data_IF_441299138568
#
_entry.id   IF_441299138568
#
_cell.length_a   1.000
_cell.length_b   1.000
_cell.length_c   1.000
_cell.angle_alpha   90.00
_cell.angle_beta   90.00
_cell.angle_gamma   90.00
#
_symmetry.space_group_name_H-M   'P 1'
#
loop_
_entity.id
_entity.type
_entity.pdbx_description
1 polymer ?
#
# COMPACT_ATOMS: atom_id res chain seq x y z
N UNK A 1 -40.21 21.95 -60.93
CA UNK A 1 -40.61 22.53 -59.25
C UNK A 1 -40.51 21.13 -58.21
N UNK A 2 -38.97 21.43 -58.03
CA UNK A 2 -38.30 22.44 -56.38
C UNK A 2 -38.06 21.37 -55.61
N UNK A 3 -36.83 20.75 -55.48
CA UNK A 3 -36.01 20.22 -54.25
C UNK A 3 -36.70 20.98 -53.08
N UNK A 4 -37.23 19.88 -51.94
CA UNK A 4 -36.81 20.34 -50.41
C UNK A 4 -35.55 19.11 -49.95
N UNK A 5 -34.35 19.58 -49.48
CA UNK A 5 -33.69 18.41 -48.62
C UNK A 5 -33.43 19.25 -47.28
N UNK A 6 -33.60 18.65 -46.30
CA UNK A 6 -32.94 18.68 -45.25
C UNK A 6 -34.02 19.66 -43.79
N UNK A 7 -33.37 19.33 -42.79
CA UNK A 7 -32.19 18.71 -41.89
C UNK A 7 -32.04 17.71 -41.46
N UNK A 8 -31.32 16.73 -41.39
CA UNK A 8 -30.80 15.48 -40.51
C UNK A 8 -30.74 16.92 -39.35
N UNK A 9 -30.85 16.29 -37.98
CA UNK A 9 -30.48 17.27 -36.88
C UNK A 9 -28.87 16.28 -36.47
N UNK A 10 -28.24 16.58 -36.81
CA UNK A 10 -26.86 16.59 -36.79
C UNK A 10 -26.46 17.46 -35.16
N UNK A 11 -27.09 16.72 -34.32
CA UNK A 11 -26.47 17.14 -32.80
C UNK A 11 -25.19 16.67 -32.69
N UNK A 12 -24.16 17.59 -33.57
CA UNK A 12 -22.53 17.89 -33.18
C UNK A 12 -22.89 18.17 -31.77
N UNK A 13 -22.71 16.97 -31.01
CA UNK A 13 -22.28 16.90 -29.57
C UNK A 13 -21.08 16.72 -29.29
N UNK A 14 -20.24 18.18 -29.49
CA UNK A 14 -19.28 18.33 -28.99
C UNK A 14 -18.96 18.00 -27.35
N UNK A 15 -19.05 16.93 -26.74
CA UNK A 15 -18.99 16.39 -25.51
C UNK A 15 -17.58 17.31 -25.58
N UNK A 16 -17.91 18.05 -24.23
CA UNK A 16 -16.64 18.94 -23.54
C UNK A 16 -15.83 17.65 -23.04
N UNK A 17 -15.12 17.42 -23.45
CA UNK A 17 -14.05 16.49 -22.68
C UNK A 17 -13.81 16.34 -21.22
N UNK A 18 -14.82 16.50 -20.35
CA UNK A 18 -14.80 16.76 -19.25
C UNK A 18 -14.78 15.01 -18.71
N UNK A 19 -13.55 14.52 -19.14
CA UNK A 19 -13.26 13.40 -18.06
C UNK A 19 -14.27 12.85 -16.78
N UNK A 20 -14.84 12.08 -16.67
CA UNK A 20 -15.71 11.67 -15.28
C UNK A 20 -14.68 12.09 -14.67
N UNK A 21 -14.79 12.57 -13.08
CA UNK A 21 -14.46 12.52 -11.91
C UNK A 21 -14.30 11.15 -11.20
N UNK A 22 -13.29 10.97 -10.85
CA UNK A 22 -13.06 9.51 -10.21
C UNK A 22 -14.01 9.49 -9.29
N UNK A 23 -15.02 8.28 -8.86
CA UNK A 23 -15.81 7.80 -7.86
C UNK A 23 -15.19 8.26 -6.57
N UNK A 24 -15.95 9.08 -6.09
CA UNK A 24 -15.30 8.85 -4.21
C UNK A 24 -15.40 7.34 -3.99
N UNK A 25 -13.84 7.56 -3.16
CA UNK A 25 -13.58 6.35 -2.19
C UNK A 25 -14.98 5.84 -1.33
N UNK A 26 -15.30 4.83 -1.28
CA UNK A 26 -15.80 4.60 0.14
C UNK A 26 -15.62 4.76 1.31
N UNK A 27 -16.56 5.44 2.28
CA UNK A 27 -15.63 5.96 3.42
C UNK A 27 -14.89 4.80 4.49
N UNK A 28 -15.59 4.04 4.07
CA UNK A 28 -14.53 2.62 4.88
C UNK A 28 -13.02 2.97 4.54
N UNK A 29 -12.64 2.72 3.09
CA UNK A 29 -11.23 2.59 1.84
C UNK A 29 -10.85 4.34 2.45
N UNK A 30 -11.42 4.78 2.43
CA UNK A 30 -11.11 6.40 2.89
C UNK A 30 -10.33 6.49 4.24
N UNK A 31 -10.93 5.38 4.96
CA UNK A 31 -10.54 5.11 7.09
C UNK A 31 -9.23 4.29 6.49
N UNK A 32 -9.22 3.09 5.70
CA UNK A 32 -7.98 2.44 5.77
C UNK A 32 -7.26 2.86 4.90
N UNK A 33 -7.40 3.78 4.46
CA UNK A 33 -6.40 4.83 3.21
C UNK A 33 -5.49 5.92 4.82
N UNK A 34 -6.10 6.13 5.33
CA UNK A 34 -5.67 7.11 6.99
C UNK A 34 -4.81 6.01 7.63
N UNK A 35 -5.60 4.92 7.90
CA UNK A 35 -5.16 4.22 8.81
C UNK A 35 -3.49 3.66 8.35
N UNK A 36 -3.78 3.16 7.35
CA UNK A 36 -2.36 2.66 6.67
C UNK A 36 -1.25 3.55 6.29
N UNK A 37 -1.48 4.78 6.39
CA UNK A 37 -0.54 6.02 6.21
C UNK A 37 -0.06 6.52 7.65
N UNK A 38 -1.35 6.16 8.91
CA UNK A 38 -0.60 6.09 10.04
C UNK A 38 0.27 5.51 10.48
N UNK A 39 0.01 3.73 9.82
CA UNK A 39 0.91 3.15 10.38
C UNK A 39 2.56 3.27 9.62
N UNK A 40 2.19 3.86 8.00
CA UNK A 40 3.58 3.93 7.55
C UNK A 40 4.31 5.18 7.98
N UNK A 41 3.73 6.10 8.68
CA UNK A 41 4.39 7.29 9.23
C UNK A 41 5.27 7.10 10.56
N UNK A 42 4.61 5.74 10.92
CA UNK A 42 5.50 5.41 12.30
C UNK A 42 6.73 4.39 12.04
N UNK A 43 6.74 4.24 10.69
CA UNK A 43 8.10 3.39 10.35
C UNK A 43 9.01 4.17 9.81
N UNK A 44 8.97 5.41 9.82
CA UNK A 44 9.95 6.02 10.07
C UNK A 44 11.05 6.21 11.16
N UNK A 45 10.64 5.44 12.12
CA UNK A 45 11.47 5.54 13.49
C UNK A 45 12.01 4.36 13.22
N UNK A 46 11.85 3.60 12.53
CA UNK A 46 12.77 2.35 12.01
C UNK A 46 13.69 2.01 10.87
N UNK A 47 13.72 3.07 10.04
CA UNK A 47 14.60 3.86 8.91
C UNK A 47 13.83 3.41 7.99
N UNK A 48 12.39 3.24 7.59
CA UNK A 48 11.63 3.36 6.52
C UNK A 48 10.95 4.55 5.84
N UNK A 49 11.70 5.65 5.19
CA UNK A 49 11.62 6.82 5.00
C UNK A 49 10.14 6.27 3.88
N UNK A 50 9.75 7.92 3.73
CA UNK A 50 8.22 8.10 2.85
C UNK A 50 8.78 7.44 1.10
N UNK A 51 9.96 7.70 0.84
CA UNK A 51 10.29 7.24 -0.39
C UNK A 51 10.04 5.70 -0.68
N UNK A 52 10.06 4.90 0.42
CA UNK A 52 9.88 3.55 0.53
C UNK A 52 8.96 2.76 1.05
N UNK A 53 8.38 3.41 0.66
CA UNK A 53 6.51 3.03 0.87
C UNK A 53 5.46 3.50 0.04
N UNK A 54 4.50 2.51 -0.42
CA UNK A 54 3.26 3.55 -0.93
C UNK A 54 1.93 2.60 -0.39
N UNK A 55 1.13 3.32 -0.51
CA UNK A 55 -0.57 2.94 0.50
C UNK A 55 -1.70 3.01 -0.79
N UNK A 56 -2.56 2.07 -1.35
CA UNK A 56 -2.99 2.19 -2.16
C UNK A 56 -4.13 1.00 -1.83
N UNK A 57 -5.42 1.05 -2.26
CA UNK A 57 -6.44 0.14 -2.43
C UNK A 57 -5.85 -0.95 -3.44
N UNK A 58 -5.75 -2.39 -3.12
CA UNK A 58 -5.54 -3.50 -4.05
C UNK A 58 -6.42 -4.20 -4.28
N UNK A 59 -7.26 -4.36 -5.80
CA UNK A 59 -8.52 -5.01 -6.36
C UNK A 59 -8.10 -6.31 -6.16
N UNK A 60 -7.24 -7.15 -6.18
CA UNK A 60 -6.99 -8.60 -5.76
C UNK A 60 -7.06 -8.78 -4.26
N UNK A 61 -6.20 -7.75 -3.44
CA UNK A 61 -6.54 -7.95 -1.97
C UNK A 61 -7.83 -8.01 -1.17
N UNK A 62 -8.60 -7.15 -2.25
CA UNK A 62 -10.25 -6.37 -1.80
C UNK A 62 -9.74 -5.60 -0.31
N UNK A 63 -8.36 -4.72 -0.51
CA UNK A 63 -7.85 -4.53 0.84
C UNK A 63 -7.37 -2.91 0.77
N UNK A 64 -7.08 -2.34 1.87
CA UNK A 64 -5.51 -1.21 1.13
C UNK A 64 -4.79 -1.82 1.96
N UNK A 65 -4.04 -1.29 1.04
CA UNK A 65 -2.28 -2.50 1.51
C UNK A 65 -1.41 -1.15 1.38
N UNK A 66 -0.25 -1.20 2.23
CA UNK A 66 0.78 -0.81 2.70
C UNK A 66 1.93 -1.50 2.03
N UNK A 67 2.87 -1.01 0.94
CA UNK A 67 3.91 -1.59 0.02
C UNK A 67 5.06 -0.88 1.02
N UNK A 68 6.29 -1.56 1.40
CA UNK A 68 7.51 -1.16 1.67
C UNK A 68 8.17 -2.10 0.75
N UNK A 69 9.20 -1.54 0.11
CA UNK A 69 10.23 -1.71 -0.88
C UNK A 69 11.85 -2.04 -0.03
N UNK A 70 12.15 -2.86 -0.13
CA UNK A 70 13.02 -3.50 0.61
C UNK A 70 14.25 -4.30 -0.37
N UNK A 71 15.56 -4.28 0.14
CA UNK A 71 16.64 -5.05 -0.70
C UNK A 71 16.23 -7.05 -0.92
N UNK A 72 15.05 -7.30 -0.45
CA UNK A 72 14.49 -8.32 -0.99
C UNK A 72 13.12 -8.61 -1.80
N UNK A 73 12.90 -7.14 -1.76
CA UNK A 73 11.63 -7.04 -2.79
C UNK A 73 10.49 -6.48 -1.95
N UNK A 74 9.46 -6.36 -2.80
CA UNK A 74 8.49 -5.80 -2.17
C UNK A 74 7.13 -6.21 -1.18
N UNK A 75 7.27 -5.91 0.61
CA UNK A 75 6.25 -6.91 1.29
C UNK A 75 5.30 -5.62 1.49
N UNK A 76 3.98 -6.40 1.51
CA UNK A 76 2.66 -5.68 1.75
C UNK A 76 2.27 -6.28 3.10
N UNK A 77 1.98 -4.79 3.63
CA UNK A 77 0.53 -5.01 4.76
C UNK A 77 -0.91 -5.20 4.48
N UNK A 78 -1.49 -5.71 4.53
CA UNK A 78 -3.16 -5.35 4.42
C UNK A 78 -3.53 -4.74 5.49
N UNK A 79 -4.59 -3.94 5.77
CA UNK A 79 -5.36 -3.51 6.50
C UNK A 79 -6.69 -4.58 6.61
N UNK A 80 -6.97 -5.02 7.47
CA UNK A 80 -7.68 -6.30 7.63
C UNK A 80 -9.10 -5.79 8.26
N UNK A 81 -10.19 -6.59 7.87
CA UNK A 81 -11.32 -6.34 8.54
C UNK A 81 -10.91 -6.36 10.40
N UNK A 82 -11.99 -5.24 11.33
CA UNK A 82 -11.87 -5.37 12.33
C UNK A 82 -12.31 -7.13 13.29
N UNK A 83 -11.00 -7.00 14.08
CA UNK A 83 -10.88 -8.19 14.86
C UNK A 83 -10.25 -9.60 13.89
N UNK A 84 -9.74 -9.25 12.89
CA UNK A 84 -8.69 -9.96 12.17
C UNK A 84 -7.04 -9.42 12.47
N UNK A 85 -6.14 -10.55 12.27
CA UNK A 85 -4.54 -9.79 12.19
C UNK A 85 -4.36 -9.39 11.02
N UNK A 86 -3.10 -8.61 11.31
CA UNK A 86 -2.90 -8.04 9.66
C UNK A 86 -1.81 -8.86 8.68
N UNK A 87 -2.40 -9.64 7.75
CA UNK A 87 -1.87 -10.50 6.96
C UNK A 87 -0.73 -9.43 5.87
N UNK A 88 0.57 -10.36 6.31
CA UNK A 88 1.66 -9.71 5.33
C UNK A 88 2.24 -10.99 4.30
N UNK A 89 2.28 -10.20 3.16
CA UNK A 89 2.30 -10.75 1.72
C UNK A 89 3.84 -10.37 1.04
N UNK A 90 4.61 -11.24 0.58
CA UNK A 90 5.94 -10.74 -0.17
C UNK A 90 5.65 -11.96 -1.72
N UNK A 91 5.61 -11.00 -2.76
CA UNK A 91 5.49 -11.35 -4.07
C UNK A 91 3.93 -11.93 -4.36
N UNK A 92 2.70 -11.44 -3.72
CA UNK A 92 1.27 -11.38 -3.64
C UNK A 92 1.03 -12.74 -2.90
N UNK A 93 2.37 -13.39 -2.23
CA UNK A 93 2.08 -14.45 -1.40
C UNK A 93 1.92 -14.17 -0.37
N UNK A 94 0.61 -14.66 0.67
CA UNK A 94 0.52 -15.03 2.00
C UNK A 94 1.76 -15.31 2.87
N UNK A 95 2.77 -14.82 3.21
CA UNK A 95 3.81 -15.27 4.21
C UNK A 95 3.62 -15.18 5.53
N UNK A 96 2.66 -14.48 6.52
CA UNK A 96 2.31 -14.20 7.69
C UNK A 96 1.50 -13.46 8.18
N UNK A 97 1.33 -13.47 8.75
CA UNK A 97 0.50 -12.33 10.03
C UNK A 97 1.06 -11.14 11.27
N UNK A 98 0.73 -10.04 11.23
CA UNK A 98 1.45 -9.87 13.01
C UNK A 98 0.56 -10.53 13.93
N UNK A 99 1.38 -10.16 14.97
CA UNK A 99 0.77 -10.56 16.31
C UNK A 99 -0.18 -9.77 17.09
N UNK A 100 -0.75 -8.91 16.16
CA UNK A 100 -1.76 -7.97 16.80
C UNK A 100 -3.01 -7.93 15.55
N UNK A 101 -3.82 -7.71 16.35
CA UNK A 101 -5.28 -7.83 15.28
C UNK A 101 -5.61 -6.04 15.34
N UNK A 102 -6.43 -5.85 14.38
CA UNK A 102 -7.17 -4.82 13.91
C UNK A 102 -8.58 -4.88 15.15
N UNK A 103 -8.16 -3.45 15.97
CA UNK A 103 -8.85 -3.29 17.13
C UNK A 103 -9.19 -1.78 17.46
N UNK A 104 -10.18 -1.64 18.24
CA UNK A 104 -10.43 0.45 18.31
C UNK A 104 -9.04 0.62 19.28
N UNK A 105 -8.18 -0.50 20.29
CA UNK A 105 -7.33 -0.31 21.20
C UNK A 105 -5.92 -0.66 20.36
N UNK A 106 -5.93 -0.82 19.22
CA UNK A 106 -4.58 -0.72 18.62
C UNK A 106 -4.34 -0.25 18.13
N UNK A 107 -2.84 0.59 18.19
CA UNK A 107 -2.20 1.41 18.25
C UNK A 107 -1.24 1.46 16.72
N UNK A 108 -1.67 2.40 15.73
CA UNK A 108 -0.96 2.52 14.50
C UNK A 108 0.38 2.40 14.46
N UNK A 109 0.99 2.82 15.54
CA UNK A 109 2.21 2.81 15.97
C UNK A 109 3.25 1.42 16.66
N UNK A 110 2.12 1.31 17.39
CA UNK A 110 2.40 -0.80 17.56
C UNK A 110 2.20 -1.51 16.23
N UNK A 111 1.05 -1.40 15.55
CA UNK A 111 1.29 -2.01 13.97
C UNK A 111 2.81 -1.72 13.41
N UNK A 112 3.17 -0.65 13.09
CA UNK A 112 4.52 -0.18 12.46
C UNK A 112 5.54 -0.68 12.82
N UNK A 113 5.52 -0.95 14.71
CA UNK A 113 6.42 -1.56 14.98
C UNK A 113 6.44 -3.20 15.13
N UNK A 114 5.69 -3.78 14.83
CA UNK A 114 5.49 -5.45 14.87
C UNK A 114 5.81 -5.40 13.20
N UNK A 115 5.35 -4.84 12.02
CA UNK A 115 6.04 -4.87 10.98
C UNK A 115 7.17 -4.28 10.64
N UNK A 116 7.93 -3.33 11.12
CA UNK A 116 9.01 -3.34 11.12
C UNK A 116 9.93 -4.34 11.68
N UNK A 117 9.83 -4.81 13.01
CA UNK A 117 10.60 -6.51 13.62
C UNK A 117 9.89 -7.40 12.55
N UNK A 118 8.62 -8.03 11.62
CA UNK A 118 8.75 -8.97 10.77
C UNK A 118 9.54 -8.48 9.57
N UNK A 119 9.99 -7.31 9.19
CA UNK A 119 10.64 -7.12 8.09
C UNK A 119 12.55 -7.53 8.64
N UNK A 120 12.44 -7.25 9.83
CA UNK A 120 13.89 -7.31 10.35
C UNK A 120 14.28 -8.78 10.20
N UNK A 121 13.39 -9.49 10.65
CA UNK A 121 13.24 -11.12 11.01
C UNK A 121 13.73 -11.59 9.87
N UNK A 122 13.00 -11.48 9.13
CA UNK A 122 13.14 -11.98 7.29
C UNK A 122 14.29 -11.44 6.64
N UNK A 123 14.74 -10.59 7.47
CA UNK A 123 16.04 -10.04 6.43
C UNK A 123 16.02 -8.88 5.54
N UNK A 124 14.72 -8.52 5.63
CA UNK A 124 14.28 -7.38 4.48
C UNK A 124 14.89 -6.08 4.85
N UNK A 125 15.33 -5.45 6.24
CA UNK A 125 15.57 -4.56 6.53
C UNK A 125 17.30 -4.75 6.96
N UNK A 126 17.96 -3.51 6.84
CA UNK A 126 19.67 -3.87 7.18
C UNK A 126 19.43 -3.66 8.78
N UNK A 127 20.37 -4.45 9.44
CA UNK A 127 20.19 -4.48 11.01
C UNK A 127 21.59 -3.46 11.09
N UNK A 128 21.57 -2.01 11.61
CA UNK A 128 22.92 -1.57 12.17
C UNK A 128 23.57 -2.29 12.64
N UNK A 129 24.36 -2.06 13.09
CA UNK A 129 25.85 -3.01 13.52
C UNK A 129 26.01 -4.80 12.90
N UNK A 130 24.70 -5.01 12.19
CA UNK A 130 25.03 -6.89 11.99
C UNK A 130 25.52 -7.34 10.49
N UNK A 131 25.27 -6.03 9.74
CA UNK A 131 25.65 -6.07 8.29
C UNK A 131 27.02 -5.43 8.07
N UNK A 132 27.50 -5.45 9.45
CA UNK A 132 29.05 -5.01 9.35
C UNK A 132 29.70 -5.74 9.85
N UNK A 133 29.74 -7.16 9.48
CA UNK A 133 30.80 -8.41 9.78
C UNK A 133 31.67 -7.69 8.26
N UNK A 134 33.04 -7.56 8.15
CA UNK A 134 33.27 -6.98 6.98
C UNK A 134 34.05 -9.17 6.12
N UNK A 135 33.01 -9.03 5.02
CA UNK A 135 33.72 -10.42 4.20
C UNK A 135 34.77 -10.28 4.44
N UNK A 136 35.50 -11.47 5.07
CA UNK A 136 36.79 -11.34 4.71
C UNK A 136 37.88 -11.45 3.66
N UNK A 137 38.43 -9.86 2.87
CA UNK A 137 38.78 -9.97 1.62
C UNK A 137 40.21 -10.59 1.96
N UNK A 138 40.31 -12.11 0.91
CA UNK A 138 41.43 -12.29 0.99
C UNK A 138 42.60 -12.34 1.27
N UNK A 139 42.97 -13.15 2.16
CA UNK A 139 44.23 -13.60 2.82
C UNK A 139 44.98 -14.26 1.93
N UNK A 140 45.50 -14.16 0.56
CA UNK A 140 46.68 -14.58 -0.07
C UNK A 140 47.25 -13.84 -0.68
#
# INVERSE_FOLDING_TARGET
MTRTALPETHADDHGCGCVPAPAEPDPGTAADIMQVRAIAGGLAEFGIGPRRWSAAYDHQAAAVVLRVDTPRGLYALAIPAPGAAFPVHHRGERIGALDCRRTYGTADSYTAALFAAFLRDRAALAIPGRDACPTPQDMV
#
